data_IF_304634522438
#
_entry.id   IF_304634522438
#
_cell.length_a   1.000
_cell.length_b   1.000
_cell.length_c   1.000
_cell.angle_alpha   90.00
_cell.angle_beta   90.00
_cell.angle_gamma   90.00
#
_symmetry.space_group_name_H-M   'P 1'
#
loop_
_entity.id
_entity.type
_entity.pdbx_description
1 polymer ?
#
# COMPACT_ATOMS: atom_id res chain seq x y z
N UNK A 1 75.31 -33.36 136.72
CA UNK A 1 75.05 -33.78 138.36
C UNK A 1 73.63 -33.94 138.12
N UNK A 2 72.64 -34.40 139.03
CA UNK A 2 71.70 -35.50 138.79
C UNK A 2 70.21 -34.85 139.37
N UNK A 3 69.34 -35.73 138.71
CA UNK A 3 67.89 -35.78 139.66
C UNK A 3 67.29 -36.32 138.62
N UNK A 4 66.88 -37.72 138.16
CA UNK A 4 66.22 -38.79 138.99
C UNK A 4 64.63 -38.58 138.42
N UNK A 5 63.83 -39.56 137.91
CA UNK A 5 62.76 -40.29 138.31
C UNK A 5 61.80 -40.08 137.74
N UNK A 6 60.53 -40.73 137.43
CA UNK A 6 60.28 -42.22 137.64
C UNK A 6 59.22 -41.97 135.95
N UNK A 7 58.68 -43.48 135.49
CA UNK A 7 57.97 -43.95 134.94
C UNK A 7 57.98 -44.71 133.67
N UNK A 8 58.05 -46.00 133.14
CA UNK A 8 56.96 -46.90 132.78
C UNK A 8 57.25 -47.34 131.32
N UNK A 9 57.93 -48.59 130.72
CA UNK A 9 58.42 -49.12 129.65
C UNK A 9 57.69 -50.51 130.35
N UNK A 10 56.98 -51.11 130.27
CA UNK A 10 56.45 -52.10 129.16
C UNK A 10 56.92 -53.18 128.76
N UNK A 11 56.28 -54.70 128.40
CA UNK A 11 56.71 -55.44 127.71
C UNK A 11 55.59 -56.68 127.71
N UNK A 12 54.59 -56.23 127.12
CA UNK A 12 54.33 -57.02 125.64
C UNK A 12 54.55 -59.02 125.54
N UNK A 13 53.40 -59.16 125.40
CA UNK A 13 52.79 -60.71 125.14
C UNK A 13 51.76 -61.03 124.16
N UNK A 14 51.82 -61.37 123.24
CA UNK A 14 50.47 -61.43 122.17
C UNK A 14 49.67 -62.37 122.86
N UNK A 15 48.62 -62.10 122.31
CA UNK A 15 46.94 -62.68 122.36
C UNK A 15 46.23 -62.14 121.01
N UNK A 16 45.79 -63.38 120.16
CA UNK A 16 45.16 -62.73 119.10
C UNK A 16 43.59 -62.72 119.39
N UNK A 17 42.68 -61.37 119.13
CA UNK A 17 41.55 -61.39 119.10
C UNK A 17 40.70 -61.18 117.74
N UNK A 18 40.08 -62.32 117.15
CA UNK A 18 39.45 -62.11 116.27
C UNK A 18 38.21 -60.96 116.61
N UNK A 19 38.54 -59.80 115.43
CA UNK A 19 36.99 -58.98 115.91
C UNK A 19 36.97 -58.97 114.50
N UNK A 20 35.26 -60.40 114.42
CA UNK A 20 34.57 -60.34 113.19
C UNK A 20 33.67 -59.30 113.14
N UNK A 21 33.83 -58.12 112.13
CA UNK A 21 33.03 -57.49 111.35
C UNK A 21 31.75 -57.77 111.24
N UNK A 22 31.11 -58.09 111.38
CA UNK A 22 29.51 -58.87 110.39
C UNK A 22 29.51 -58.00 109.29
N UNK A 23 29.73 -58.45 108.12
CA UNK A 23 29.24 -58.51 106.63
C UNK A 23 27.79 -58.16 106.69
N UNK A 24 27.19 -57.07 107.01
CA UNK A 24 25.90 -57.01 107.03
C UNK A 24 25.66 -56.73 105.15
N UNK A 25 25.01 -57.62 104.88
CA UNK A 25 24.67 -57.46 103.35
C UNK A 25 23.55 -56.71 103.24
N UNK A 26 23.74 -55.61 103.27
CA UNK A 26 22.36 -54.19 103.16
C UNK A 26 23.00 -52.96 102.78
N UNK A 27 24.11 -52.50 101.79
CA UNK A 27 24.18 -51.48 101.57
C UNK A 27 23.77 -51.29 99.45
N UNK A 28 23.93 -52.31 98.93
CA UNK A 28 23.68 -52.54 97.38
C UNK A 28 22.80 -52.16 97.21
N UNK A 29 21.54 -52.51 97.73
CA UNK A 29 20.21 -52.57 97.18
C UNK A 29 19.38 -50.97 97.81
N UNK A 30 20.16 -50.40 98.28
CA UNK A 30 20.12 -49.34 98.84
C UNK A 30 20.38 -48.10 97.80
N UNK A 31 21.96 -48.30 97.63
CA UNK A 31 22.67 -47.62 96.75
C UNK A 31 21.80 -47.82 95.10
N UNK A 32 21.55 -49.19 94.65
CA UNK A 32 20.84 -49.03 93.46
C UNK A 32 19.47 -48.36 93.32
N UNK A 33 18.59 -47.74 94.55
CA UNK A 33 17.68 -47.84 94.50
C UNK A 33 17.59 -46.13 94.67
N UNK A 34 18.48 -45.45 95.15
CA UNK A 34 18.69 -44.08 95.01
C UNK A 34 19.34 -44.13 93.71
N UNK A 35 20.02 -44.37 92.96
CA UNK A 35 20.20 -44.30 91.55
C UNK A 35 19.33 -44.92 90.46
N UNK A 36 18.51 -45.56 90.88
CA UNK A 36 17.08 -45.33 90.05
C UNK A 36 16.67 -44.35 90.40
N UNK A 37 15.93 -43.92 91.42
CA UNK A 37 15.56 -42.45 91.71
C UNK A 37 16.22 -41.26 91.43
N UNK A 38 17.23 -41.59 91.00
CA UNK A 38 17.93 -40.04 90.75
C UNK A 38 17.77 -40.01 89.39
N UNK A 39 17.67 -41.48 88.15
CA UNK A 39 17.54 -41.46 87.38
C UNK A 39 16.27 -41.17 86.22
N UNK A 40 15.52 -41.28 87.75
CA UNK A 40 13.86 -41.02 87.02
C UNK A 40 13.94 -39.63 87.28
N UNK A 41 14.06 -39.05 87.95
CA UNK A 41 13.68 -37.55 88.15
C UNK A 41 14.93 -36.69 86.96
N UNK A 42 16.13 -37.58 86.93
CA UNK A 42 16.81 -36.76 85.57
C UNK A 42 16.25 -37.15 84.66
N UNK A 43 15.63 -38.01 84.06
CA UNK A 43 14.78 -38.41 82.79
C UNK A 43 13.57 -37.36 82.88
N UNK A 44 12.51 -37.24 83.94
CA UNK A 44 11.03 -36.16 84.31
C UNK A 44 11.70 -34.76 84.20
N UNK A 45 12.96 -34.34 84.16
CA UNK A 45 13.46 -33.30 84.18
C UNK A 45 14.28 -33.03 82.82
N UNK A 46 14.81 -33.76 82.34
CA UNK A 46 15.02 -34.08 80.70
C UNK A 46 13.88 -34.18 79.60
N UNK A 47 12.92 -34.65 79.55
CA UNK A 47 11.20 -34.60 79.15
C UNK A 47 10.70 -33.32 79.22
N UNK A 48 10.91 -32.51 80.39
CA UNK A 48 10.51 -31.38 80.76
C UNK A 48 11.33 -29.78 79.65
N UNK A 49 13.01 -30.18 79.68
CA UNK A 49 13.86 -29.75 79.02
C UNK A 49 13.71 -29.82 77.56
N UNK A 50 13.00 -31.09 76.86
CA UNK A 50 13.22 -31.41 75.77
C UNK A 50 11.59 -31.05 75.17
N UNK A 51 10.58 -31.18 76.09
CA UNK A 51 9.56 -30.32 75.71
C UNK A 51 9.49 -28.76 75.50
N UNK A 52 10.16 -27.96 76.27
CA UNK A 52 10.41 -26.75 76.48
C UNK A 52 11.75 -26.45 75.40
N UNK A 53 12.67 -27.13 74.40
CA UNK A 53 13.42 -26.77 73.76
C UNK A 53 12.51 -27.25 72.60
N UNK A 54 11.68 -28.01 72.03
CA UNK A 54 10.74 -28.67 71.02
C UNK A 54 10.06 -27.54 70.96
N UNK A 55 9.32 -27.13 72.04
CA UNK A 55 8.17 -25.63 72.09
C UNK A 55 8.93 -24.46 72.04
N UNK A 56 10.25 -24.27 72.07
CA UNK A 56 11.05 -22.66 71.96
C UNK A 56 11.29 -23.02 70.23
N UNK A 57 11.81 -24.00 69.40
CA UNK A 57 12.18 -24.52 67.86
C UNK A 57 11.11 -24.16 67.52
N UNK A 58 10.05 -24.99 67.44
CA UNK A 58 8.19 -24.66 67.08
C UNK A 58 8.45 -23.06 66.70
N UNK A 59 8.44 -22.42 67.79
CA UNK A 59 7.64 -21.08 68.22
C UNK A 59 8.66 -19.68 67.17
N UNK A 60 10.18 -20.15 67.23
CA UNK A 60 11.44 -19.69 66.43
C UNK A 60 10.97 -20.24 64.70
N UNK A 61 10.52 -21.37 64.37
CA UNK A 61 10.32 -21.62 63.24
C UNK A 61 8.87 -20.70 62.38
N UNK A 62 7.74 -20.90 63.44
CA UNK A 62 6.38 -19.79 63.29
C UNK A 62 7.38 -18.77 63.35
N UNK A 63 7.95 -18.15 63.33
CA UNK A 63 8.24 -16.59 63.67
C UNK A 63 9.43 -16.58 62.36
N UNK A 64 9.78 -17.27 61.73
CA UNK A 64 11.00 -17.29 60.37
C UNK A 64 9.89 -17.31 59.75
N UNK A 65 8.61 -18.11 59.65
CA UNK A 65 8.10 -18.63 58.83
C UNK A 65 6.54 -17.19 58.37
N UNK A 66 6.53 -16.72 59.65
CA UNK A 66 5.73 -15.11 59.36
C UNK A 66 6.89 -14.05 59.08
N UNK A 67 7.91 -14.23 59.36
CA UNK A 67 8.93 -12.92 58.40
C UNK A 67 8.71 -13.13 56.83
N UNK A 68 9.17 -14.41 56.63
CA UNK A 68 9.20 -14.69 54.89
C UNK A 68 7.76 -14.50 54.38
N UNK A 69 6.97 -14.50 54.99
CA UNK A 69 5.48 -14.42 54.75
C UNK A 69 5.27 -12.82 54.45
N UNK A 70 6.15 -11.81 55.49
CA UNK A 70 5.82 -10.55 55.90
C UNK A 70 6.57 -9.91 54.20
N UNK A 71 7.93 -10.23 53.71
CA UNK A 71 8.56 -10.17 52.88
C UNK A 71 7.89 -10.22 51.77
N UNK A 72 7.60 -11.68 51.24
CA UNK A 72 6.95 -12.47 50.04
C UNK A 72 5.43 -11.07 49.98
N UNK A 73 4.60 -10.93 50.91
CA UNK A 73 3.74 -9.67 50.66
C UNK A 73 4.19 -8.19 50.46
N UNK A 74 5.44 -7.66 50.92
CA UNK A 74 5.80 -6.40 50.80
C UNK A 74 6.39 -6.39 49.21
N UNK A 75 7.00 -7.11 48.96
CA UNK A 75 6.98 -7.56 47.21
C UNK A 75 6.22 -7.35 46.63
N UNK A 76 5.17 -8.15 47.37
CA UNK A 76 3.87 -8.28 46.17
C UNK A 76 3.27 -7.26 46.27
N UNK A 77 3.28 -6.09 47.53
CA UNK A 77 2.09 -5.00 47.45
C UNK A 77 3.10 -3.89 46.48
N UNK A 78 4.09 -4.05 46.60
CA UNK A 78 5.20 -3.10 45.55
C UNK A 78 5.21 -3.50 44.38
N UNK A 79 4.75 -4.65 43.88
CA UNK A 79 4.40 -5.51 42.11
C UNK A 79 3.61 -4.46 42.03
N UNK A 80 2.21 -4.78 42.83
CA UNK A 80 0.73 -4.28 42.82
C UNK A 80 0.70 -2.91 42.41
N UNK A 81 1.41 -1.72 43.47
CA UNK A 81 1.60 -0.61 43.34
C UNK A 81 2.06 -0.24 42.10
N UNK A 82 3.44 -0.76 41.41
CA UNK A 82 3.93 -0.80 40.13
C UNK A 82 2.61 -0.57 39.14
N UNK A 83 1.83 -1.69 39.12
CA UNK A 83 1.01 -2.02 37.97
C UNK A 83 -0.18 -0.96 38.04
N UNK A 84 -0.69 -0.65 39.47
CA UNK A 84 -1.79 0.66 39.13
C UNK A 84 -1.06 1.71 38.96
N UNK A 85 0.08 2.46 39.34
CA UNK A 85 0.72 3.09 38.87
C UNK A 85 1.24 3.36 36.77
N UNK A 86 1.37 1.98 36.42
CA UNK A 86 0.91 1.74 35.06
C UNK A 86 -0.39 2.13 34.48
N UNK A 87 -0.92 1.01 35.20
CA UNK A 87 -2.26 1.52 34.77
C UNK A 87 -3.05 2.90 35.21
N UNK A 88 -2.47 3.59 35.99
CA UNK A 88 -2.97 5.11 36.03
C UNK A 88 -2.53 5.84 34.53
N UNK A 89 -1.23 5.59 34.23
CA UNK A 89 -0.72 6.36 33.17
C UNK A 89 -1.23 6.33 32.00
N UNK A 90 -1.72 4.28 31.51
CA UNK A 90 -2.25 3.77 30.63
C UNK A 90 -3.45 4.70 30.74
N UNK A 91 -4.35 4.67 31.32
CA UNK A 91 -5.55 5.27 31.57
C UNK A 91 -5.40 6.70 31.21
N UNK A 92 -4.49 7.80 31.32
CA UNK A 92 -4.74 9.20 31.13
C UNK A 92 -4.59 8.71 29.51
N UNK A 93 -3.59 8.36 29.13
CA UNK A 93 -3.09 7.97 27.44
C UNK A 93 -4.17 7.45 26.83
N UNK A 94 -5.18 6.76 27.07
CA UNK A 94 -6.00 6.16 26.26
C UNK A 94 -7.30 7.34 26.49
N UNK A 95 -8.01 8.34 27.74
CA UNK A 95 -8.72 9.06 27.42
C UNK A 95 -8.24 10.57 26.79
N UNK A 96 -6.87 10.23 26.46
CA UNK A 96 -6.56 11.77 25.54
C UNK A 96 -6.93 11.15 24.16
N UNK A 97 -6.63 9.79 23.81
CA UNK A 97 -6.98 9.50 22.61
C UNK A 97 -8.45 9.26 22.32
N UNK A 98 -9.44 9.35 23.57
CA UNK A 98 -10.41 9.35 23.50
C UNK A 98 -11.01 10.51 22.56
N UNK A 99 -10.43 11.74 23.59
CA UNK A 99 -10.82 12.77 22.89
C UNK A 99 -10.77 13.53 21.87
N UNK A 100 -9.40 12.80 21.11
CA UNK A 100 -8.78 13.00 20.00
C UNK A 100 -9.80 12.39 19.08
N UNK A 101 -10.14 11.28 18.84
CA UNK A 101 -11.63 10.25 18.54
C UNK A 101 -12.25 11.43 18.09
N UNK A 102 -13.24 12.14 19.23
CA UNK A 102 -14.39 12.69 19.30
C UNK A 102 -14.35 14.00 18.39
N UNK A 103 -13.40 14.23 18.63
CA UNK A 103 -13.01 15.51 17.49
C UNK A 103 -12.51 15.62 16.22
N UNK A 104 -12.36 14.33 16.23
CA UNK A 104 -11.35 13.55 14.45
C UNK A 104 -12.55 13.10 14.10
N UNK A 105 -13.56 12.55 14.77
CA UNK A 105 -15.05 12.30 14.42
C UNK A 105 -15.53 12.96 13.81
N UNK A 106 -16.27 14.59 14.56
CA UNK A 106 -16.66 15.95 14.26
C UNK A 106 -16.13 16.36 13.24
N UNK A 107 -14.97 16.56 13.05
CA UNK A 107 -14.50 17.44 11.92
C UNK A 107 -14.09 16.38 10.20
N UNK A 108 -13.96 14.75 10.17
CA UNK A 108 -14.11 14.36 9.07
C UNK A 108 -15.84 13.68 8.30
N UNK A 109 -16.91 13.87 9.05
CA UNK A 109 -18.12 14.59 8.34
C UNK A 109 -18.00 15.21 7.61
N UNK A 110 -17.89 16.39 8.05
CA UNK A 110 -18.08 17.60 7.00
C UNK A 110 -16.77 17.79 5.95
N UNK A 111 -15.86 17.06 5.69
CA UNK A 111 -14.58 16.84 5.01
C UNK A 111 -15.75 15.83 4.30
N UNK A 112 -15.90 14.37 4.50
CA UNK A 112 -16.57 13.64 3.87
C UNK A 112 -17.95 14.11 2.72
N UNK A 113 -18.43 14.93 3.75
CA UNK A 113 -19.44 15.75 2.41
C UNK A 113 -18.72 16.89 1.35
N UNK A 114 -18.21 17.26 1.73
CA UNK A 114 -17.52 17.93 0.78
C UNK A 114 -16.77 17.39 -0.34
N UNK A 115 -15.83 16.21 0.36
CA UNK A 115 -15.37 15.12 -1.00
C UNK A 115 -16.41 14.52 -1.57
N UNK A 116 -17.60 14.48 -0.94
CA UNK A 116 -18.62 13.73 -1.94
C UNK A 116 -19.56 14.69 -3.21
N UNK A 117 -19.40 16.08 -2.62
CA UNK A 117 -19.62 17.27 -3.18
C UNK A 117 -18.84 17.50 -4.63
N UNK A 118 -17.53 17.55 -4.40
CA UNK A 118 -16.13 17.37 -5.20
C UNK A 118 -16.81 16.02 -6.54
N UNK A 119 -17.07 14.82 -5.92
CA UNK A 119 -16.76 13.91 -7.03
C UNK A 119 -18.47 14.05 -7.60
N UNK A 120 -19.11 14.75 -7.21
CA UNK A 120 -20.62 15.04 -7.95
C UNK A 120 -20.52 15.91 -8.91
N UNK A 121 -19.75 16.94 -8.40
CA UNK A 121 -18.88 18.48 -9.34
C UNK A 121 -18.07 18.04 -10.62
N UNK A 122 -17.11 16.59 -10.03
CA UNK A 122 -16.80 16.24 -11.20
C UNK A 122 -16.97 15.88 -11.81
N UNK A 123 -18.49 14.60 -11.62
CA UNK A 123 -18.66 13.97 -12.83
C UNK A 123 -19.60 14.51 -13.67
N UNK A 124 -20.32 15.64 -13.10
CA UNK A 124 -21.22 16.89 -13.53
C UNK A 124 -20.26 17.63 -15.20
N UNK A 125 -19.55 17.67 -14.80
CA UNK A 125 -18.64 18.42 -15.53
C UNK A 125 -17.67 17.86 -16.71
N UNK A 126 -17.78 16.66 -16.32
CA UNK A 126 -16.47 15.84 -16.94
C UNK A 126 -17.40 14.80 -18.19
N UNK A 127 -16.87 14.09 -19.16
CA UNK A 127 -17.75 13.24 -20.02
C UNK A 127 -18.82 12.49 -19.72
N UNK A 128 -20.37 12.69 -20.84
CA UNK A 128 -21.20 11.69 -20.57
C UNK A 128 -21.11 10.58 -20.67
N UNK A 129 -20.20 9.59 -19.89
CA UNK A 129 -20.46 8.31 -20.24
C UNK A 129 -20.97 7.72 -19.14
N UNK A 130 -21.23 6.28 -19.25
CA UNK A 130 -21.41 5.38 -18.47
C UNK A 130 -22.69 6.42 -17.30
N UNK A 131 -23.38 6.81 -18.14
CA UNK A 131 -24.49 7.84 -16.79
C UNK A 131 -25.59 7.28 -15.97
N UNK A 132 -25.84 6.47 -16.44
CA UNK A 132 -26.63 5.63 -15.39
C UNK A 132 -26.13 5.19 -14.08
N UNK A 133 -25.02 4.10 -13.96
CA UNK A 133 -24.13 3.50 -13.16
C UNK A 133 -23.50 4.99 -12.17
N UNK A 134 -22.60 5.72 -13.07
CA UNK A 134 -22.50 6.60 -12.40
C UNK A 134 -23.67 7.72 -11.25
N UNK A 135 -24.12 7.73 -11.71
CA UNK A 135 -25.49 9.14 -10.75
C UNK A 135 -26.18 7.56 -9.83
N UNK A 136 -26.62 6.32 -10.27
CA UNK A 136 -27.07 6.03 -9.43
C UNK A 136 -25.86 5.51 -7.78
N UNK A 137 -24.55 5.13 -8.37
CA UNK A 137 -23.34 4.72 -7.45
C UNK A 137 -23.53 6.70 -6.27
N UNK A 138 -23.21 7.82 -7.10
CA UNK A 138 -23.48 8.55 -6.42
C UNK A 138 -24.84 9.32 -5.52
N UNK A 139 -26.02 9.10 -6.33
CA UNK A 139 -27.05 9.12 -5.13
C UNK A 139 -27.11 8.01 -4.13
N UNK A 140 -26.35 6.25 -4.15
CA UNK A 140 -26.24 5.27 -3.25
C UNK A 140 -25.24 5.92 -2.27
N UNK A 141 -24.32 7.03 -2.40
CA UNK A 141 -23.65 7.29 -1.32
C UNK A 141 -24.06 8.51 -0.70
N UNK A 142 -25.17 8.99 -1.38
CA UNK A 142 -25.38 10.33 -0.67
C UNK A 142 -26.61 10.02 0.48
N UNK A 143 -27.39 8.82 0.22
CA UNK A 143 -28.35 7.88 1.05
C UNK A 143 -27.46 7.53 2.14
N UNK A 144 -26.06 6.84 1.68
CA UNK A 144 -25.05 6.64 2.67
C UNK A 144 -24.94 7.57 3.94
N UNK A 145 -24.65 8.66 3.63
CA UNK A 145 -24.37 9.36 4.31
C UNK A 145 -25.22 9.77 5.60
N UNK A 146 -26.48 9.83 5.42
CA UNK A 146 -27.30 9.78 6.13
C UNK A 146 -27.77 9.09 6.99
N UNK A 147 -27.17 7.73 7.18
CA UNK A 147 -27.69 6.10 7.78
C UNK A 147 -27.06 6.12 8.99
N UNK A 148 -27.95 5.90 9.99
CA UNK A 148 -27.44 5.85 11.16
C UNK A 148 -26.67 4.62 11.76
N UNK A 149 -26.99 3.55 10.82
CA UNK A 149 -26.65 2.14 11.24
C UNK A 149 -25.31 2.17 10.06
N UNK A 150 -24.44 2.52 9.58
CA UNK A 150 -23.45 2.65 9.51
C UNK A 150 -21.97 3.12 9.97
N UNK A 151 -21.10 2.71 10.36
CA UNK A 151 -19.91 3.61 11.10
C UNK A 151 -19.05 4.43 9.96
N UNK A 152 -18.76 5.21 10.49
CA UNK A 152 -17.89 6.26 9.85
C UNK A 152 -16.53 5.62 9.07
N UNK A 153 -16.32 4.84 9.75
CA UNK A 153 -14.81 4.03 8.73
C UNK A 153 -15.52 3.81 7.45
N UNK A 154 -17.17 3.07 7.40
CA UNK A 154 -17.49 2.25 6.36
C UNK A 154 -17.72 3.25 5.38
N UNK A 155 -18.27 4.78 5.70
CA UNK A 155 -18.66 5.74 4.92
C UNK A 155 -17.45 6.11 4.23
N UNK A 156 -16.75 6.26 5.18
CA UNK A 156 -15.18 6.65 3.98
C UNK A 156 -14.70 5.76 3.64
N UNK A 157 -14.16 4.43 3.47
CA UNK A 157 -14.29 3.60 2.52
C UNK A 157 -14.95 3.33 1.35
N UNK A 158 -16.27 3.41 1.54
CA UNK A 158 -17.29 3.93 0.53
C UNK A 158 -16.99 4.84 -0.79
N UNK A 159 -16.85 6.05 0.10
CA UNK A 159 -16.41 6.73 -0.61
C UNK A 159 -15.04 7.02 -1.43
N UNK A 160 -14.00 6.21 -0.72
CA UNK A 160 -12.61 6.26 -1.28
C UNK A 160 -12.77 5.25 -2.33
N UNK A 161 -13.53 4.06 -2.57
CA UNK A 161 -13.83 3.50 -3.45
C UNK A 161 -14.32 3.99 -4.67
N UNK A 162 -15.64 4.61 -4.61
CA UNK A 162 -15.76 5.81 -5.80
C UNK A 162 -14.98 7.04 -6.08
N UNK A 163 -14.33 7.21 -5.79
CA UNK A 163 -12.75 8.28 -6.05
C UNK A 163 -11.55 7.28 -6.81
N UNK A 164 -11.27 5.92 -6.53
CA UNK A 164 -10.45 4.86 -7.23
C UNK A 164 -11.71 4.60 -8.35
N UNK A 165 -12.60 4.11 -8.54
CA UNK A 165 -13.38 3.89 -9.76
C UNK A 165 -12.99 4.91 -10.82
N UNK A 166 -14.01 6.07 -10.01
CA UNK A 166 -13.54 7.71 -11.06
C UNK A 166 -11.94 7.74 -11.44
N UNK A 167 -10.78 7.53 -10.99
CA UNK A 167 -9.88 7.84 -11.17
C UNK A 167 -9.40 6.63 -12.55
N UNK A 168 -9.96 5.65 -12.15
CA UNK A 168 -9.96 4.29 -13.34
C UNK A 168 -10.24 4.61 -14.20
N UNK A 169 -11.54 4.94 -14.57
CA UNK A 169 -11.97 5.68 -16.07
C UNK A 169 -10.66 6.01 -16.67
N UNK A 170 -9.83 7.22 -16.04
CA UNK A 170 -8.83 7.73 -16.28
C UNK A 170 -8.23 7.11 -17.27
N UNK A 171 -7.71 5.94 -17.03
CA UNK A 171 -7.01 4.88 -17.61
C UNK A 171 -7.29 3.85 -18.38
N UNK A 172 -8.70 3.41 -18.30
CA UNK A 172 -9.25 2.69 -19.01
C UNK A 172 -9.77 2.43 -20.58
N UNK A 173 -9.87 2.01 -21.09
CA UNK A 173 -10.58 1.84 -22.67
C UNK A 173 -11.50 0.89 -22.49
N UNK A 174 -12.47 1.22 -22.87
CA UNK A 174 -13.60 0.63 -23.11
C UNK A 174 -14.76 0.95 -24.21
N UNK A 175 -15.65 -0.08 -24.65
CA UNK A 175 -16.31 -0.15 -25.40
C UNK A 175 -17.86 -1.15 -25.02
N UNK A 176 -19.15 0.05 -25.33
CA UNK A 176 -20.37 -1.03 -24.41
C UNK A 176 -21.37 -0.28 -25.62
N UNK A 177 -22.75 -0.71 -25.63
CA UNK A 177 -23.45 -0.32 -26.26
C UNK A 177 -24.25 0.46 -25.47
N UNK A 178 -25.07 1.58 -26.09
CA UNK A 178 -26.04 2.20 -25.57
C UNK A 178 -26.67 3.25 -26.45
N UNK A 179 -27.48 3.84 -25.65
CA UNK A 179 -29.05 4.59 -26.06
C UNK A 179 -28.03 5.98 -26.37
N UNK A 180 -27.66 6.93 -27.47
CA UNK A 180 -27.81 8.50 -27.82
C UNK A 180 -29.20 9.11 -27.61
N UNK A 181 -29.36 10.20 -27.15
CA UNK A 181 -30.58 11.28 -27.16
C UNK A 181 -30.06 12.27 -27.93
N UNK A 182 -30.33 11.87 -29.40
CA UNK A 182 -30.18 13.15 -30.03
C UNK A 182 -31.39 13.91 -30.70
N UNK A 183 -31.63 14.67 -29.48
CA UNK A 183 -33.48 15.74 -29.53
C UNK A 183 -34.20 14.76 -29.24
N UNK A 184 -35.41 14.52 -29.55
CA UNK A 184 -36.49 13.60 -29.13
C UNK A 184 -36.48 12.25 -29.77
N UNK A 185 -35.19 11.95 -30.28
CA UNK A 185 -34.80 10.48 -31.18
C UNK A 185 -34.06 10.05 -30.20
N UNK A 186 -34.32 8.79 -29.80
CA UNK A 186 -33.27 7.94 -28.83
C UNK A 186 -32.43 6.87 -30.44
N UNK A 187 -31.23 6.40 -30.29
CA UNK A 187 -30.83 5.82 -31.13
C UNK A 187 -29.48 4.65 -30.21
N UNK A 188 -29.65 3.08 -30.66
CA UNK A 188 -29.03 2.57 -30.19
C UNK A 188 -27.64 2.69 -30.86
N UNK A 189 -26.39 3.19 -30.22
CA UNK A 189 -25.24 3.40 -30.62
C UNK A 189 -23.63 2.57 -29.78
N UNK A 190 -22.64 1.95 -30.43
CA UNK A 190 -21.77 1.52 -30.02
C UNK A 190 -20.82 2.62 -29.28
N UNK A 191 -20.61 2.74 -28.40
CA UNK A 191 -19.92 3.44 -27.73
C UNK A 191 -18.53 3.26 -27.42
N UNK A 192 -17.29 3.86 -27.49
CA UNK A 192 -15.58 4.03 -27.70
C UNK A 192 -14.91 4.92 -26.50
N UNK A 193 -15.12 4.82 -25.16
CA UNK A 193 -14.61 5.17 -24.27
C UNK A 193 -12.87 4.74 -23.86
N UNK A 194 -12.10 6.40 -24.54
CA UNK A 194 -10.59 6.41 -24.29
C UNK A 194 -10.15 6.81 -22.97
N UNK A 195 -10.28 6.50 -21.65
CA UNK A 195 -9.75 6.92 -20.58
C UNK A 195 -11.16 8.19 -19.94
N UNK A 196 -10.73 9.63 -19.77
CA UNK A 196 -11.57 10.41 -20.28
C UNK A 196 -10.94 11.71 -20.79
N UNK A 197 -10.26 10.72 -22.09
CA UNK A 197 -9.76 12.13 -23.09
C UNK A 197 -10.61 12.11 -24.59
N UNK A 198 -11.64 10.82 -24.75
CA UNK A 198 -12.22 10.79 -25.67
C UNK A 198 -13.57 10.15 -25.10
N UNK A 199 -14.68 10.28 -25.16
CA UNK A 199 -16.13 9.51 -26.00
C UNK A 199 -15.89 9.62 -27.18
N UNK A 200 -16.45 8.15 -28.18
CA UNK A 200 -16.32 8.11 -29.38
C UNK A 200 -17.79 7.33 -29.78
N UNK A 201 -18.57 7.46 -30.39
CA UNK A 201 -19.66 6.66 -30.50
C UNK A 201 -19.81 6.55 -32.19
N UNK A 202 -20.26 4.93 -32.51
CA UNK A 202 -20.47 4.83 -33.94
C UNK A 202 -21.94 4.41 -33.92
N UNK A 203 -22.52 4.73 -34.79
CA UNK A 203 -23.70 4.55 -35.17
C UNK A 203 -23.65 3.50 -36.41
N UNK A 204 -25.03 2.05 -35.83
CA UNK A 204 -24.84 1.36 -36.81
C UNK A 204 -25.79 1.17 -37.63
N UNK A 205 -26.14 2.81 -38.22
CA UNK A 205 -26.86 2.36 -39.77
C UNK A 205 -26.67 1.94 -40.90
N UNK A 206 -26.99 1.08 -41.44
CA UNK A 206 -26.67 0.83 -42.70
C UNK A 206 -26.46 1.45 -43.98
N UNK A 207 -26.54 2.70 -43.92
CA UNK A 207 -27.15 3.50 -45.19
C UNK A 207 -25.97 4.53 -44.82
N UNK A 208 -25.41 5.18 -43.91
CA UNK A 208 -24.42 6.36 -43.56
C UNK A 208 -23.36 5.37 -42.93
N UNK A 209 -22.35 5.91 -43.54
CA UNK A 209 -20.61 5.36 -43.47
C UNK A 209 -20.53 5.39 -41.98
N UNK A 210 -19.60 4.31 -41.55
CA UNK A 210 -19.19 4.27 -39.99
C UNK A 210 -18.63 6.02 -39.23
N UNK A 211 -19.32 6.79 -38.97
CA UNK A 211 -18.29 8.04 -38.82
C UNK A 211 -18.60 8.22 -37.20
N UNK A 212 -16.85 8.06 -36.75
CA UNK A 212 -16.50 8.56 -35.45
C UNK A 212 -17.26 9.40 -35.40
N UNK A 213 -17.86 9.75 -33.99
CA UNK A 213 -18.12 11.20 -33.76
C UNK A 213 -17.23 11.03 -32.25
N UNK A 214 -16.71 13.04 -31.63
CA UNK A 214 -16.38 12.60 -30.50
C UNK A 214 -16.78 13.36 -29.72
N UNK A 215 -17.16 13.30 -28.38
CA UNK A 215 -17.38 14.43 -27.55
C UNK A 215 -16.67 15.36 -27.65
N UNK A 216 -17.50 16.85 -27.66
CA UNK A 216 -16.24 17.68 -27.14
C UNK A 216 -16.55 18.54 -26.30
N UNK A 217 -15.62 18.33 -25.02
CA UNK A 217 -16.20 19.12 -23.13
C UNK A 217 -16.30 20.64 -23.32
N UNK A 218 -15.81 21.38 -24.36
CA UNK A 218 -15.79 22.52 -24.87
C UNK A 218 -17.56 23.25 -24.65
N UNK A 219 -17.88 22.30 -26.19
CA UNK A 219 -19.15 22.89 -26.48
C UNK A 219 -20.16 21.90 -25.96
N UNK A 220 -19.67 20.88 -24.71
CA UNK A 220 -20.85 19.69 -24.52
C UNK A 220 -21.77 19.08 -25.65
N UNK A 221 -20.87 18.92 -26.86
CA UNK A 221 -22.07 18.51 -28.04
C UNK A 221 -20.63 17.25 -28.62
N UNK A 222 -21.66 16.75 -29.24
CA UNK A 222 -21.00 15.21 -29.93
C UNK A 222 -20.33 16.53 -31.13
N UNK A 223 -18.95 16.87 -31.51
CA UNK A 223 -18.83 16.79 -33.05
C UNK A 223 -17.98 15.71 -34.33
N UNK A 224 -18.77 16.30 -35.37
CA UNK A 224 -18.09 14.87 -36.43
C UNK A 224 -16.49 15.41 -36.15
N UNK A 225 -15.45 14.00 -35.60
CA UNK A 225 -14.73 13.71 -36.37
C UNK A 225 -14.66 14.29 -37.99
N UNK A 226 -13.92 14.92 -38.29
CA UNK A 226 -14.32 15.21 -39.82
C UNK A 226 -13.28 13.68 -40.25
N UNK A 227 -13.36 13.63 -41.52
CA UNK A 227 -13.18 12.21 -41.78
C UNK A 227 -11.43 11.84 -41.97
N UNK A 228 -11.09 11.09 -40.68
CA UNK A 228 -9.98 10.75 -40.15
C UNK A 228 -9.83 9.30 -41.07
N UNK A 229 -9.35 9.66 -42.22
CA UNK A 229 -8.48 8.89 -43.19
C UNK A 229 -7.24 8.52 -42.80
N UNK A 230 -7.04 7.74 -41.62
CA UNK A 230 -6.15 7.13 -41.61
C UNK A 230 -5.48 6.41 -43.20
N UNK A 231 -4.54 7.19 -43.92
CA UNK A 231 -3.56 6.08 -44.91
C UNK A 231 -3.32 5.50 -44.13
N UNK A 232 -3.15 4.16 -44.53
CA UNK A 232 -3.09 3.20 -43.35
C UNK A 232 -1.26 3.34 -44.04
N UNK A 233 -0.33 3.08 -42.98
CA UNK A 233 0.71 3.18 -43.16
C UNK A 233 1.54 1.70 -43.80
N UNK A 234 2.06 1.89 -44.83
CA UNK A 234 2.38 0.63 -45.82
C UNK A 234 3.54 0.46 -45.40
N UNK A 235 3.23 -0.40 -44.29
CA UNK A 235 4.31 -1.29 -43.29
C UNK A 235 4.53 -3.07 -43.47
N UNK A 236 5.55 -3.59 -44.11
CA UNK A 236 5.20 -4.77 -44.14
C UNK A 236 6.26 -5.64 -43.12
N UNK A 237 5.70 -6.41 -42.18
CA UNK A 237 6.31 -7.21 -41.35
C UNK A 237 7.24 -9.01 -42.26
N UNK A 238 8.15 -9.00 -42.02
CA UNK A 238 8.75 -10.27 -42.93
C UNK A 238 8.45 -11.56 -42.44
N UNK A 239 7.80 -12.36 -42.54
CA UNK A 239 8.27 -13.99 -42.12
C UNK A 239 9.57 -14.23 -41.74
N UNK A 240 10.80 -13.49 -42.21
CA UNK A 240 12.23 -14.10 -42.28
C UNK A 240 12.77 -12.90 -41.68
N UNK A 241 13.90 -12.65 -41.34
CA UNK A 241 14.59 -11.05 -41.40
C UNK A 241 15.44 -10.97 -42.46
N UNK A 242 15.36 -10.10 -43.29
CA UNK A 242 16.13 -10.03 -44.45
C UNK A 242 17.05 -9.43 -44.39
N UNK A 243 18.18 -9.71 -44.93
CA UNK A 243 19.92 -8.95 -44.86
C UNK A 243 19.66 -8.00 -45.62
N UNK A 244 20.27 -6.92 -45.69
CA UNK A 244 20.12 -5.68 -46.59
C UNK A 244 21.25 -5.84 -47.62
N UNK A 245 22.48 -6.31 -48.00
CA UNK A 245 23.08 -6.71 -48.18
C UNK A 245 22.95 -7.99 -49.52
N UNK A 246 22.30 -9.43 -48.53
CA UNK A 246 22.02 -10.07 -49.57
C UNK A 246 20.65 -10.38 -50.23
N UNK A 247 19.40 -9.65 -49.23
CA UNK A 247 18.32 -9.75 -49.90
C UNK A 247 17.85 -8.20 -50.90
N UNK A 248 18.81 -7.39 -50.89
CA UNK A 248 18.53 -6.54 -51.96
C UNK A 248 18.05 -6.30 -53.08
N UNK A 249 17.34 -6.65 -53.91
CA UNK A 249 16.37 -6.94 -54.96
C UNK A 249 15.07 -7.29 -54.04
N UNK A 250 15.01 -8.59 -53.07
CA UNK A 250 13.81 -8.64 -52.50
C UNK A 250 13.28 -7.49 -51.87
N UNK A 251 14.21 -6.66 -50.68
CA UNK A 251 14.06 -5.42 -50.11
C UNK A 251 13.51 -3.94 -50.92
N UNK A 252 13.78 -3.96 -52.26
CA UNK A 252 13.91 -3.06 -53.15
C UNK A 252 12.62 -3.24 -54.14
N UNK A 253 11.95 -4.56 -54.22
CA UNK A 253 10.81 -5.19 -54.32
C UNK A 253 9.46 -4.68 -53.12
N UNK A 254 9.78 -4.79 -52.35
CA UNK A 254 8.53 -4.72 -50.67
C UNK A 254 8.73 -3.18 -51.07
N UNK A 255 10.00 -2.48 -51.22
CA UNK A 255 10.15 -1.24 -50.76
C UNK A 255 9.70 -0.81 -52.20
N UNK A 256 9.24 -0.92 -53.49
CA UNK A 256 8.56 -0.16 -54.78
C UNK A 256 6.80 -0.88 -53.99
N UNK A 257 6.38 -1.84 -53.82
CA UNK A 257 4.98 -2.64 -53.32
C UNK A 257 4.32 -1.65 -52.38
N UNK A 258 5.05 -1.11 -51.28
CA UNK A 258 4.93 -0.04 -50.54
C UNK A 258 4.74 0.89 -50.60
N UNK A 259 5.46 1.58 -51.54
CA UNK A 259 5.15 3.13 -52.37
C UNK A 259 4.13 3.10 -53.36
N UNK A 260 4.21 2.62 -54.10
CA UNK A 260 2.69 1.65 -55.00
C UNK A 260 1.80 2.09 -54.34
N UNK A 261 1.17 1.15 -52.95
CA UNK A 261 0.38 1.06 -52.01
C UNK A 261 0.15 2.48 -51.48
N UNK A 262 1.22 2.98 -50.54
CA UNK A 262 1.03 4.55 -50.38
C UNK A 262 0.64 5.43 -51.39
N UNK A 263 0.93 5.32 -52.60
CA UNK A 263 0.63 6.27 -53.35
C UNK A 263 -0.97 6.20 -54.18
N UNK A 264 -1.23 4.92 -54.19
CA UNK A 264 -2.65 4.46 -54.62
C UNK A 264 -3.43 4.89 -53.44
N UNK A 265 -3.02 4.80 -52.30
CA UNK A 265 -3.49 5.62 -51.55
C UNK A 265 -4.10 6.94 -51.18
N UNK A 266 -2.74 7.83 -51.39
CA UNK A 266 -2.80 8.96 -51.82
C UNK A 266 -3.95 9.45 -52.93
N UNK A 267 -3.79 9.22 -53.93
CA UNK A 267 -4.44 9.20 -55.45
C UNK A 267 -6.19 8.89 -54.88
N UNK A 268 -6.28 7.55 -54.53
CA UNK A 268 -7.70 7.56 -54.01
C UNK A 268 -8.34 8.33 -53.07
N UNK A 269 -7.85 9.13 -52.21
CA UNK A 269 -7.66 10.25 -51.25
C UNK A 269 -8.12 11.09 -51.52
N UNK A 270 -7.21 11.89 -52.78
CA UNK A 270 -7.03 12.95 -53.24
C UNK A 270 -6.17 13.80 -52.38
N UNK A 271 -5.34 12.97 -51.94
CA UNK A 271 -4.00 14.52 -51.06
C UNK A 271 -2.45 14.26 -52.03
N UNK A 272 -1.77 14.31 -51.72
CA UNK A 272 -0.19 14.93 -51.41
C UNK A 272 0.13 15.15 -50.72
N UNK A 273 1.54 14.04 -50.44
CA UNK A 273 1.83 14.23 -49.75
C UNK A 273 3.58 14.96 -49.34
N UNK A 274 3.68 15.87 -48.55
CA UNK A 274 5.03 17.25 -48.87
C UNK A 274 6.18 16.20 -47.84
N UNK A 275 5.80 14.91 -47.06
CA UNK A 275 7.26 14.49 -46.18
C UNK A 275 7.10 12.87 -46.31
N UNK A 276 8.19 12.29 -46.83
CA UNK A 276 8.15 10.81 -47.18
C UNK A 276 9.41 10.83 -46.10
N UNK A 277 9.25 9.29 -45.31
CA UNK A 277 10.05 8.74 -44.84
C UNK A 277 9.90 7.19 -44.92
N UNK A 278 10.54 6.83 -44.15
CA UNK A 278 10.88 5.08 -43.90
C UNK A 278 10.99 4.73 -42.56
N UNK A 279 10.57 3.81 -41.74
CA UNK A 279 10.18 2.90 -40.82
C UNK A 279 10.96 1.89 -40.82
N UNK A 280 12.28 1.73 -39.99
CA UNK A 280 12.75 0.26 -40.20
C UNK A 280 13.05 -0.54 -38.75
N UNK A 281 12.43 -2.09 -38.70
CA UNK A 281 13.00 -2.40 -37.29
C UNK A 281 13.71 -3.50 -37.63
N UNK A 282 14.79 -3.72 -37.09
CA UNK A 282 15.76 -4.63 -36.73
C UNK A 282 15.37 -5.94 -36.16
N UNK A 283 15.90 -7.19 -36.76
CA UNK A 283 15.52 -8.15 -36.14
C UNK A 283 15.98 -8.46 -33.78
N UNK A 284 16.52 -7.29 -33.74
CA UNK A 284 16.69 -7.46 -32.61
C UNK A 284 15.79 -6.09 -31.66
N UNK A 285 14.45 -5.93 -32.70
CA UNK A 285 13.44 -5.17 -32.51
C UNK A 285 13.51 -3.79 -32.01
N UNK A 286 14.88 -3.05 -32.27
CA UNK A 286 15.02 -1.92 -32.44
C UNK A 286 14.12 -1.13 -34.01
N UNK A 287 14.12 -0.04 -33.74
CA UNK A 287 12.96 0.56 -34.85
C UNK A 287 13.68 1.91 -34.71
N UNK A 288 14.02 2.32 -36.32
CA UNK A 288 14.48 3.19 -36.90
C UNK A 288 13.80 3.78 -37.73
N UNK A 289 13.50 5.43 -37.59
CA UNK A 289 13.10 5.87 -38.94
C UNK A 289 13.48 6.84 -39.18
N UNK A 290 13.41 7.59 -40.70
CA UNK A 290 13.92 8.95 -41.61
C UNK A 290 13.25 9.04 -42.12
N UNK A 291 13.27 10.10 -42.29
CA UNK A 291 12.38 11.25 -43.55
C UNK A 291 12.97 12.61 -44.07
N UNK A 292 12.02 12.29 -44.89
CA UNK A 292 12.70 13.60 -46.09
C UNK A 292 11.67 14.60 -46.31
N UNK A 293 11.85 15.76 -46.11
CA UNK A 293 10.59 16.66 -46.51
C UNK A 293 11.27 17.33 -48.24
N UNK A 294 10.02 17.12 -49.38
CA UNK A 294 9.91 17.42 -50.55
C UNK A 294 9.74 18.95 -50.71
N UNK A 295 9.93 20.05 -51.99
CA UNK A 295 9.64 20.37 -52.25
C UNK A 295 8.80 21.27 -52.51
N UNK A 296 8.32 20.37 -53.40
CA UNK A 296 6.68 20.09 -54.11
C UNK A 296 5.63 18.78 -53.09
N UNK A 297 4.37 18.81 -52.69
CA UNK A 297 3.34 17.56 -52.53
C UNK A 297 3.55 17.21 -53.45
N UNK A 298 3.43 15.42 -52.82
CA UNK A 298 3.13 14.54 -54.73
C UNK A 298 2.64 13.47 -53.93
N UNK A 299 1.62 12.62 -55.12
CA UNK A 299 1.00 11.47 -54.90
C UNK A 299 1.75 10.59 -56.05
N UNK A 300 2.70 10.97 -56.67
CA UNK A 300 3.91 10.33 -57.73
C UNK A 300 4.33 8.99 -57.32
N UNK A 301 4.51 7.93 -57.69
CA UNK A 301 4.88 6.63 -57.08
C UNK A 301 6.61 6.70 -57.40
N UNK A 302 6.69 7.19 -58.22
CA UNK A 302 8.64 7.32 -58.39
C UNK A 302 9.34 8.91 -57.70
N UNK A 303 8.30 9.75 -57.45
CA UNK A 303 8.85 10.97 -56.59
C UNK A 303 9.05 10.24 -54.80
N UNK A 304 7.72 9.60 -54.43
CA UNK A 304 7.94 8.38 -53.50
C UNK A 304 9.01 7.95 -52.81
N UNK A 305 8.81 6.96 -54.42
CA UNK A 305 9.99 6.12 -54.30
C UNK A 305 11.53 6.79 -53.98
N UNK A 306 12.05 7.86 -55.23
CA UNK A 306 12.93 8.07 -54.67
C UNK A 306 13.23 8.88 -53.45
N UNK A 307 12.37 9.47 -52.84
CA UNK A 307 12.23 10.22 -51.67
C UNK A 307 12.73 8.77 -50.49
N UNK A 308 11.87 7.83 -50.49
CA UNK A 308 12.19 6.89 -49.82
C UNK A 308 13.33 5.88 -49.77
N UNK A 309 14.10 5.81 -50.72
CA UNK A 309 15.75 5.38 -51.27
C UNK A 309 16.46 6.58 -50.65
N UNK A 310 16.14 7.89 -50.79
CA UNK A 310 17.12 8.76 -49.95
C UNK A 310 17.39 8.30 -48.71
N UNK A 311 16.12 8.54 -48.09
CA UNK A 311 16.06 8.27 -46.65
C UNK A 311 16.68 6.92 -46.23
N UNK A 312 16.95 5.53 -46.73
CA UNK A 312 16.98 4.30 -46.75
C UNK A 312 18.46 4.53 -47.30
N UNK A 313 18.88 5.39 -47.75
CA UNK A 313 20.68 5.36 -47.48
C UNK A 313 21.33 6.50 -46.19
N UNK A 314 20.73 6.85 -45.75
CA UNK A 314 20.79 7.70 -44.26
C UNK A 314 20.34 7.15 -43.23
N UNK A 315 20.64 5.44 -43.25
CA UNK A 315 20.55 4.46 -42.36
C UNK A 315 21.61 3.23 -42.32
N UNK A 316 22.14 2.78 -41.15
CA UNK A 316 23.10 1.94 -40.77
C UNK A 316 22.15 0.43 -41.25
N UNK A 317 22.83 -0.15 -42.36
CA UNK A 317 22.10 -1.31 -42.69
C UNK A 317 23.12 -2.56 -42.46
N UNK A 318 23.79 -2.16 -41.23
CA UNK A 318 24.69 -3.41 -40.77
C UNK A 318 24.11 -4.87 -40.30
N UNK A 319 22.39 -4.51 -39.93
CA UNK A 319 21.74 -5.40 -39.54
C UNK A 319 20.56 -5.89 -39.82
N UNK A 320 19.94 -7.55 -39.74
CA UNK A 320 18.48 -7.65 -40.67
C UNK A 320 18.17 -7.20 -40.39
N UNK A 321 16.84 -6.60 -41.13
CA UNK A 321 15.47 -6.47 -40.88
C UNK A 321 14.26 -7.49 -40.60
N UNK A 322 13.65 -6.52 -39.99
CA UNK A 322 12.06 -7.35 -39.76
C UNK A 322 11.05 -6.76 -40.39
N UNK A 323 11.47 -5.51 -40.75
CA UNK A 323 10.00 -4.69 -41.07
C UNK A 323 10.97 -3.60 -41.64
N UNK A 324 10.03 -3.47 -43.08
CA UNK A 324 10.46 -2.30 -43.87
C UNK A 324 9.09 -1.57 -44.15
N UNK A 325 8.62 -0.31 -43.57
CA UNK A 325 7.17 0.20 -43.75
C UNK A 325 7.62 1.94 -44.90
N UNK A 326 6.78 2.55 -45.42
CA UNK A 326 6.98 3.62 -45.94
C UNK A 326 5.77 4.10 -45.36
N UNK A 327 6.18 5.64 -44.83
CA UNK A 327 5.21 6.24 -43.97
C UNK A 327 4.95 7.86 -44.79
N UNK A 328 3.79 8.60 -45.06
CA UNK A 328 3.72 10.20 -45.31
C UNK A 328 3.21 11.09 -44.60
N UNK A 329 3.81 11.96 -44.25
CA UNK A 329 3.43 13.12 -43.41
C UNK A 329 3.26 14.63 -44.78
N UNK A 330 2.52 15.65 -43.71
CA UNK A 330 2.32 16.64 -44.44
C UNK A 330 1.40 16.76 -45.32
N UNK A 331 -0.06 16.25 -45.52
CA UNK A 331 -1.05 15.69 -46.46
C UNK A 331 -1.90 17.11 -46.54
N UNK A 332 -1.74 17.58 -48.11
CA UNK A 332 -2.32 18.57 -48.31
C UNK A 332 -3.67 18.12 -49.91
N UNK A 333 -5.04 18.60 -49.72
CA UNK A 333 -5.73 18.32 -50.63
C UNK A 333 -5.61 18.36 -52.22
N UNK A 334 -5.26 17.51 -53.01
CA UNK A 334 -5.56 17.66 -54.12
C UNK A 334 -6.65 18.59 -55.23
N UNK A 335 -7.07 19.58 -55.13
CA UNK A 335 -8.04 20.06 -55.75
C UNK A 335 -8.19 21.62 -55.10
N UNK A 336 -7.51 22.68 -55.15
CA UNK A 336 -7.67 23.67 -54.43
C UNK A 336 -9.17 24.34 -54.04
N UNK A 337 -9.37 24.11 -52.76
CA UNK A 337 -9.74 25.38 -52.00
C UNK A 337 -9.04 26.11 -51.66
N UNK A 338 -8.48 27.40 -52.13
CA UNK A 338 -8.06 28.71 -51.61
C UNK A 338 -8.92 28.92 -50.69
N UNK A 339 -8.16 28.64 -48.83
CA UNK A 339 -8.65 28.71 -47.72
C UNK A 339 -7.89 29.87 -48.02
N UNK A 340 -8.65 30.98 -48.20
CA UNK A 340 -8.30 32.51 -47.62
C UNK A 340 -8.73 32.78 -46.17
N UNK A 341 -7.31 32.61 -45.69
CA UNK A 341 -6.90 32.93 -44.42
C UNK A 341 -6.30 34.35 -44.78
N UNK A 342 -7.68 35.07 -44.79
CA UNK A 342 -7.65 36.43 -44.27
C UNK A 342 -7.26 36.45 -42.80
N UNK A 343 -6.06 37.15 -42.38
CA UNK A 343 -6.12 37.36 -40.79
C UNK A 343 -7.46 38.35 -40.49
N UNK A 344 -7.85 37.72 -39.78
CA UNK A 344 -8.98 38.23 -39.01
C UNK A 344 -8.11 39.59 -38.02
N UNK A 345 -7.81 40.90 -38.79
CA UNK A 345 -7.76 41.75 -37.94
C UNK A 345 -8.87 41.73 -36.90
N UNK A 346 -7.81 41.18 -35.60
CA UNK A 346 -8.64 41.83 -34.03
C UNK A 346 -8.52 43.42 -34.29
N UNK A 347 -10.13 43.70 -33.56
CA UNK A 347 -9.81 45.14 -33.18
C UNK A 347 -8.80 45.13 -31.97
N UNK A 348 -8.13 46.42 -32.26
CA UNK A 348 -6.80 46.73 -30.89
C UNK A 348 -8.15 47.22 -30.23
N UNK A 349 -8.73 47.07 -29.22
CA UNK A 349 -9.74 47.49 -28.17
C UNK A 349 -8.87 47.91 -27.02
N UNK A 350 -7.89 49.55 -27.24
CA UNK A 350 -7.01 50.36 -26.95
C UNK A 350 -8.00 51.90 -26.76
N UNK A 351 -9.54 51.56 -26.82
CA UNK A 351 -9.79 53.05 -26.71
C UNK A 351 -11.47 52.68 -25.94
N UNK A 352 -10.56 51.85 -24.33
CA UNK A 352 -11.81 51.71 -23.86
C UNK A 352 -11.49 52.05 -22.22
N UNK A 353 -10.38 53.06 -22.48
CA UNK A 353 -10.22 53.27 -20.93
C UNK A 353 -9.93 55.42 -20.81
N UNK A 354 -10.59 55.91 -21.89
CA UNK A 354 -10.00 57.14 -21.86
C UNK A 354 -12.00 58.28 -21.48
N UNK A 355 -12.94 56.90 -21.28
CA UNK A 355 -13.94 57.86 -20.81
C UNK A 355 -14.87 57.72 -19.54
N UNK A 356 -13.90 57.10 -18.61
CA UNK A 356 -13.89 57.70 -17.45
C UNK A 356 -13.02 58.43 -16.62
N UNK A 357 -12.72 59.90 -17.10
CA UNK A 357 -12.58 61.11 -16.99
C UNK A 357 -13.09 62.82 -17.12
N UNK A 358 -14.54 62.42 -17.45
CA UNK A 358 -15.37 63.52 -17.09
C UNK A 358 -16.57 63.67 -16.85
N UNK A 359 -16.70 63.12 -15.12
CA UNK A 359 -17.69 63.29 -14.30
C UNK A 359 -17.03 63.74 -12.55
N UNK A 360 -16.16 65.06 -12.74
CA UNK A 360 -16.10 66.18 -11.97
C UNK A 360 -15.88 67.05 -12.30
#
# INVERSE_FOLDING_TARGET
>A
MPGTLEHRWALAGISLFAYSVAFAAAPLDTAIQTHVETQEQGARSQDQVEKLDDGTQALVIEYRNGLREIEALKTYHQQLGREVKSQETERVSVDKQLADIEVTQRDILPLMLRMLEAVVQFVTLDTPFLEQERTKRLDDLKAMMDRSDMTLAEKYRRLMEAYQIETEYGRTIEAYRGDLKSGDKSRAVDFLRFGRVGLYYLTLDRRGGNTWTMWANTSAMFSEVGPVHPVPPGETTFEHDLHPRFDRETLSQILLELCQRVSGDLVRQRYLAKTVGIKLRYADFHTLTRDITLEAPTADVETIRSAARACLRRVPLDRRLRLLGVRVTSLTRSGGDKDTTDPVSVPDDHTARESLRLLD
#
